data_IF_851051051782
#
_entry.id   IF_851051051782
#
_cell.length_a   1.000
_cell.length_b   1.000
_cell.length_c   1.000
_cell.angle_alpha   90.00
_cell.angle_beta   90.00
_cell.angle_gamma   90.00
#
_symmetry.space_group_name_H-M   'P 1'
#
loop_
_entity.id
_entity.type
_entity.pdbx_description
1 polymer ?
#
# COMPACT_ATOMS: atom_id res chain seq x y z
N UNK A 1 -3.45 0.68 -20.53
CA UNK A 1 -3.25 1.81 -19.73
C UNK A 1 -3.13 1.47 -18.39
N UNK A 2 -1.74 2.01 -18.24
CA UNK A 2 -0.87 1.41 -16.87
C UNK A 2 -2.01 2.13 -15.51
N UNK A 3 -2.18 1.74 -14.31
CA UNK A 3 -2.65 2.20 -13.43
C UNK A 3 -1.19 2.07 -12.15
N UNK A 4 -1.30 3.09 -11.21
CA UNK A 4 -0.38 2.47 -10.11
C UNK A 4 -1.14 2.31 -9.21
N UNK A 5 -1.61 1.24 -8.59
CA UNK A 5 -2.52 0.88 -7.12
C UNK A 5 -1.30 1.08 -6.26
N UNK A 6 -2.13 1.48 -4.86
CA UNK A 6 -1.56 2.18 -3.50
C UNK A 6 -2.35 0.76 -3.11
N UNK A 7 -1.58 -0.34 -1.74
CA UNK A 7 -2.45 -1.15 -1.26
C UNK A 7 -2.00 -0.45 -0.05
N UNK A 8 -2.61 -1.03 1.43
CA UNK A 8 -1.68 -0.77 2.82
C UNK A 8 -2.26 -2.38 3.17
N UNK A 9 -1.36 -3.09 3.55
CA UNK A 9 -1.58 -4.14 4.49
C UNK A 9 -1.33 -3.34 5.87
N UNK A 10 -2.45 -3.90 6.86
CA UNK A 10 -2.60 -3.84 8.37
C UNK A 10 -2.16 -5.44 8.96
N UNK A 11 -1.71 -5.69 9.83
CA UNK A 11 -1.32 -6.91 10.76
C UNK A 11 -1.44 -6.08 12.01
N UNK A 12 -3.19 -7.03 12.13
CA UNK A 12 -3.95 -7.03 13.77
C UNK A 12 -3.19 -8.49 14.31
N UNK A 13 -2.73 -7.80 15.38
CA UNK A 13 -2.46 -9.07 16.17
C UNK A 13 -3.26 -10.07 16.87
N UNK A 14 -4.84 -9.29 16.65
CA UNK A 14 -6.27 -10.09 16.93
C UNK A 14 -6.34 -11.39 16.02
N UNK A 15 -6.77 -11.93 16.35
CA UNK A 15 -7.11 -13.33 15.49
C UNK A 15 -8.29 -13.27 14.57
N UNK A 16 -9.42 -12.27 15.49
CA UNK A 16 -11.04 -12.42 14.85
C UNK A 16 -10.29 -11.34 13.49
N UNK A 17 -9.27 -10.59 13.65
CA UNK A 17 -9.23 -9.32 12.78
C UNK A 17 -7.87 -9.58 11.60
N UNK A 18 -8.33 -10.94 10.91
CA UNK A 18 -7.48 -10.99 9.92
C UNK A 18 -7.06 -10.35 9.32
N UNK A 19 -5.50 -10.25 8.89
CA UNK A 19 -4.94 -9.44 7.30
C UNK A 19 -5.87 -8.35 6.72
N UNK A 20 -6.06 -7.12 6.70
CA UNK A 20 -7.04 -6.42 6.07
C UNK A 20 -5.95 -5.49 4.88
N UNK A 21 -6.44 -6.11 3.68
CA UNK A 21 -6.03 -5.70 2.32
C UNK A 21 -6.80 -4.41 2.06
N UNK A 22 -6.88 -2.60 2.44
CA UNK A 22 -7.42 -2.23 1.87
C UNK A 22 -6.59 -1.47 0.64
N UNK A 23 -7.51 -1.58 -0.36
CA UNK A 23 -7.26 -0.46 -1.51
C UNK A 23 -7.82 0.78 -1.33
N UNK A 24 -6.16 1.57 -1.34
CA UNK A 24 -6.40 2.81 -0.65
C UNK A 24 -6.56 3.96 -1.64
N UNK A 25 -5.82 3.80 -2.76
CA UNK A 25 -5.88 4.97 -3.68
C UNK A 25 -5.36 4.45 -4.93
N UNK A 26 -5.81 4.76 -6.19
CA UNK A 26 -5.28 4.85 -7.48
C UNK A 26 -5.06 5.88 -8.37
N UNK A 27 -3.54 6.00 -9.41
CA UNK A 27 -2.84 6.83 -10.02
C UNK A 27 -2.64 6.42 -11.17
N UNK A 28 -1.90 7.49 -11.89
CA UNK A 28 -2.16 6.86 -13.52
C UNK A 28 -0.67 7.37 -13.61
N UNK A 29 0.40 8.06 -13.00
CA UNK A 29 1.63 7.97 -12.64
C UNK A 29 2.26 7.07 -11.31
N UNK A 30 3.29 6.73 -11.60
CA UNK A 30 3.90 5.85 -10.32
C UNK A 30 4.65 7.38 -9.38
N UNK A 31 4.46 8.35 -9.58
CA UNK A 31 5.48 9.68 -9.00
C UNK A 31 4.05 9.89 -8.50
N UNK A 32 3.26 10.17 -8.47
CA UNK A 32 1.81 10.40 -8.09
C UNK A 32 1.54 9.54 -6.73
N UNK A 33 1.57 8.15 -7.04
CA UNK A 33 1.63 6.90 -6.16
C UNK A 33 2.92 7.25 -5.42
N UNK A 34 3.76 7.31 -5.53
CA UNK A 34 5.02 7.78 -4.58
C UNK A 34 4.90 8.90 -3.78
N UNK A 35 4.42 9.86 -4.17
CA UNK A 35 4.21 11.71 -3.61
C UNK A 35 3.51 10.68 -2.29
N UNK A 36 1.93 10.47 -3.08
CA UNK A 36 1.35 10.33 -1.84
C UNK A 36 1.58 9.00 -0.73
N UNK A 37 2.58 8.27 -0.90
CA UNK A 37 2.69 7.05 -0.03
C UNK A 37 4.06 7.34 0.91
N UNK A 38 4.90 8.34 0.84
CA UNK A 38 5.76 8.94 1.06
C UNK A 38 5.14 10.25 2.17
N UNK A 39 3.73 10.74 1.96
CA UNK A 39 3.41 11.51 2.75
C UNK A 39 2.78 10.83 3.58
N UNK A 40 2.34 9.63 3.37
CA UNK A 40 1.26 8.45 4.10
C UNK A 40 2.22 7.86 5.36
N UNK A 41 3.56 7.71 4.58
CA UNK A 41 4.43 7.35 5.69
C UNK A 41 5.45 8.33 6.48
N UNK A 42 5.04 9.42 6.38
CA UNK A 42 5.53 11.37 7.09
C UNK A 42 4.60 10.94 8.53
N UNK A 43 3.34 11.05 8.16
CA UNK A 43 2.18 11.38 9.04
C UNK A 43 1.90 9.59 9.73
N UNK A 44 2.49 8.34 9.33
CA UNK A 44 2.22 7.33 9.90
C UNK A 44 3.50 7.24 11.21
N UNK A 45 4.04 8.37 11.25
CA UNK A 45 4.94 8.54 12.60
C UNK A 45 4.56 8.09 13.87
N UNK A 46 3.01 8.34 13.76
CA UNK A 46 2.70 8.30 15.17
C UNK A 46 2.11 7.00 15.45
N UNK A 47 2.50 5.43 14.53
CA UNK A 47 1.96 4.27 15.06
C UNK A 47 2.81 3.70 16.15
N UNK A 48 2.00 3.55 17.24
CA UNK A 48 2.54 3.34 18.80
C UNK A 48 3.69 1.77 18.58
N UNK A 49 3.87 0.89 17.31
CA UNK A 49 3.70 -0.41 17.57
C UNK A 49 3.51 -1.59 17.70
N UNK A 50 2.65 -1.06 18.91
CA UNK A 50 1.62 -1.99 19.72
C UNK A 50 1.04 -2.53 18.53
N UNK A 51 0.13 -2.22 17.29
CA UNK A 51 -0.51 -3.33 16.65
C UNK A 51 0.29 -3.14 15.60
N UNK A 52 0.71 -3.98 14.60
CA UNK A 52 1.83 -4.64 13.83
C UNK A 52 2.31 -3.27 12.78
N UNK A 53 3.19 -3.63 12.43
CA UNK A 53 3.55 -2.30 11.66
C UNK A 53 3.19 -2.36 10.01
N UNK A 54 2.01 -1.59 9.62
CA UNK A 54 1.08 -1.31 8.85
C UNK A 54 2.88 -1.52 6.89
N UNK A 55 2.85 -2.24 6.25
CA UNK A 55 3.53 -1.88 5.18
C UNK A 55 2.60 -1.37 4.17
N UNK A 56 3.17 -0.81 2.89
CA UNK A 56 2.14 -0.36 1.87
C UNK A 56 3.10 -0.72 0.45
N UNK A 57 2.54 -1.20 -0.03
CA UNK A 57 2.89 -1.20 -1.55
C UNK A 57 2.27 -0.66 -3.08
N UNK A 58 3.21 -0.16 -4.41
CA UNK A 58 2.55 0.19 -5.29
C UNK A 58 2.69 -0.83 -6.21
N UNK A 59 1.61 -1.43 -6.68
CA UNK A 59 1.63 -2.56 -7.81
C UNK A 59 0.76 -1.13 -9.20
N UNK A 60 2.15 -1.70 -10.38
CA UNK A 60 1.22 -1.48 -11.28
C UNK A 60 0.51 -2.59 -12.11
N UNK A 61 -0.77 -1.99 -12.63
CA UNK A 61 -1.59 -2.61 -13.15
C UNK A 61 -1.79 -1.86 -14.56
N UNK A 62 -2.09 -3.18 -15.69
CA UNK A 62 -2.89 -2.75 -16.97
C UNK A 62 -4.17 -3.39 -17.00
N UNK A 63 -4.87 -1.91 -17.02
CA UNK A 63 -6.46 -1.99 -17.36
C UNK A 63 -7.13 -3.09 -17.52
N UNK A 64 -7.60 -4.00 -17.83
CA UNK A 64 -7.77 -5.09 -18.86
C UNK A 64 -6.82 -6.39 -18.53
N UNK A 65 -5.94 -6.35 -17.87
CA UNK A 65 -5.00 -7.85 -17.70
C UNK A 65 -4.82 -7.98 -16.66
N UNK A 66 -4.05 -8.90 -16.05
CA UNK A 66 -3.93 -9.65 -15.04
C UNK A 66 -2.49 -9.30 -14.49
N UNK A 67 -1.49 -8.74 -15.71
CA UNK A 67 -0.61 -8.75 -14.88
C UNK A 67 -0.22 -7.63 -13.80
N UNK A 68 0.18 -7.73 -12.82
CA UNK A 68 0.47 -7.02 -11.61
C UNK A 68 1.54 -7.16 -11.27
N UNK A 69 2.86 -5.67 -11.69
CA UNK A 69 4.33 -6.10 -11.22
C UNK A 69 4.36 -4.83 -9.71
N UNK A 70 4.79 -4.89 -8.81
CA UNK A 70 5.35 -4.10 -7.82
C UNK A 70 6.13 -3.59 -7.80
N UNK A 71 6.23 -2.40 -7.91
CA UNK A 71 7.17 -0.96 -8.11
C UNK A 71 7.44 -0.59 -6.89
N UNK A 72 6.82 -0.56 -5.54
CA UNK A 72 7.30 0.14 -4.52
C UNK A 72 6.68 -1.51 -3.27
N UNK A 73 7.57 -1.69 -2.04
CA UNK A 73 7.05 -2.70 -1.24
C UNK A 73 8.13 -1.86 -0.22
N UNK A 74 7.14 -1.03 1.62
CA UNK A 74 7.52 -0.85 2.35
C UNK A 74 8.16 -2.15 3.48
N UNK A 75 7.71 -3.14 3.43
CA UNK A 75 8.26 -4.27 4.02
C UNK A 75 9.59 -4.86 3.87
N UNK A 76 10.11 -4.53 2.74
CA UNK A 76 11.24 -5.00 2.13
C UNK A 76 12.38 -3.78 3.02
#
# INVERSE_FOLDING_TARGET
MDIFVVIIFRLCKDPYYGYNEHLHSMYLTYEDAKIFVDSLMKDNKKYDGRSGKPFIRIINMKVGSELKNVFFDSSL
#
